data_IF_833601719565
#
_entry.id   IF_833601719565
#
_cell.length_a   1.000
_cell.length_b   1.000
_cell.length_c   1.000
_cell.angle_alpha   90.00
_cell.angle_beta   90.00
_cell.angle_gamma   90.00
#
_symmetry.space_group_name_H-M   'P 1'
#
loop_
_entity.id
_entity.type
_entity.pdbx_description
1 polymer ?
#
# COMPACT_ATOMS: atom_id res chain seq x y z
N UNK A 1 -8.36 -21.56 11.36
CA UNK A 1 -6.87 -21.10 10.89
C UNK A 1 -7.47 -19.55 10.58
N UNK A 2 -8.80 -19.08 10.67
CA UNK A 2 -8.90 -17.20 11.18
C UNK A 2 -8.90 -16.67 12.23
N UNK A 3 -8.68 -17.69 13.14
CA UNK A 3 -8.56 -17.11 14.56
C UNK A 3 -6.79 -16.22 14.60
N UNK A 4 -6.07 -16.77 13.62
CA UNK A 4 -4.66 -16.59 13.89
C UNK A 4 -3.95 -15.59 12.89
N UNK A 5 -5.31 -14.75 12.28
CA UNK A 5 -5.10 -13.79 11.39
C UNK A 5 -5.22 -12.32 11.88
N UNK A 6 -4.40 -11.50 12.26
CA UNK A 6 -4.85 -10.40 12.53
C UNK A 6 -5.14 -8.81 11.28
N UNK A 7 -6.43 -8.32 11.30
CA UNK A 7 -6.17 -7.64 10.00
C UNK A 7 -6.03 -6.07 9.78
N UNK A 8 -6.26 -5.55 10.89
CA UNK A 8 -5.51 -3.94 11.01
C UNK A 8 -5.01 -3.57 11.81
N UNK A 9 -3.65 -4.28 11.67
CA UNK A 9 -2.51 -3.87 12.12
C UNK A 9 -2.10 -2.08 12.47
N UNK A 10 -2.64 -1.66 11.89
CA UNK A 10 -2.90 0.59 11.95
C UNK A 10 -3.39 0.15 13.33
N UNK A 11 -4.66 -0.46 14.12
CA UNK A 11 -4.79 -0.18 15.01
C UNK A 11 -3.72 -0.67 16.10
N UNK A 12 -2.59 -1.70 15.59
CA UNK A 12 -1.70 -1.66 16.76
C UNK A 12 -0.52 -0.57 16.63
N UNK A 13 -0.23 0.35 15.48
CA UNK A 13 0.33 1.37 15.82
C UNK A 13 -0.54 2.30 16.55
N UNK A 14 -1.85 2.59 16.56
CA UNK A 14 -2.36 3.85 17.10
C UNK A 14 -1.85 3.67 18.95
N UNK A 15 -2.39 1.68 19.15
CA UNK A 15 -2.50 1.47 20.62
C UNK A 15 -0.62 1.41 21.34
N UNK A 16 -0.09 1.13 20.53
CA UNK A 16 1.63 1.59 20.79
C UNK A 16 2.09 2.85 20.86
N UNK A 17 0.85 3.84 20.04
CA UNK A 17 1.62 5.44 19.98
C UNK A 17 0.65 6.03 21.12
N UNK A 18 -0.45 5.93 21.62
CA UNK A 18 -1.66 6.34 22.16
C UNK A 18 -0.74 7.32 23.46
N UNK A 19 0.61 7.28 23.75
CA UNK A 19 1.43 7.72 25.20
C UNK A 19 2.29 8.36 24.34
N UNK A 20 2.71 8.33 23.77
CA UNK A 20 3.86 9.01 22.63
C UNK A 20 3.47 10.83 22.44
N UNK A 21 4.26 11.58 22.85
CA UNK A 21 4.52 12.88 22.89
C UNK A 21 4.00 13.37 20.99
N UNK A 22 4.56 12.79 19.90
CA UNK A 22 4.62 13.11 18.83
C UNK A 22 3.36 12.50 18.37
N UNK A 23 2.57 11.96 18.42
CA UNK A 23 1.12 10.98 17.86
C UNK A 23 -0.05 12.18 18.49
N UNK A 24 -0.60 12.60 17.77
CA UNK A 24 -1.87 13.24 17.44
C UNK A 24 -3.02 12.10 17.31
N UNK A 25 -3.87 11.89 18.08
CA UNK A 25 -5.17 11.30 18.00
C UNK A 25 -5.90 11.48 16.69
N UNK A 26 -7.03 10.79 16.01
CA UNK A 26 -7.33 10.34 15.19
C UNK A 26 -8.32 11.89 15.19
N UNK A 27 -8.14 12.36 13.70
CA UNK A 27 -9.18 13.50 13.26
C UNK A 27 -10.14 12.87 12.29
N UNK A 28 -11.34 14.27 12.05
CA UNK A 28 -11.65 14.00 10.58
C UNK A 28 -10.57 14.51 9.23
N UNK A 29 -9.64 14.78 9.53
CA UNK A 29 -8.57 14.27 8.97
C UNK A 29 -7.99 12.96 8.28
N UNK A 30 -7.76 12.67 9.29
CA UNK A 30 -6.83 11.31 9.77
C UNK A 30 -7.54 10.36 10.27
N UNK A 31 -7.88 9.12 9.68
CA UNK A 31 -8.48 8.02 10.71
C UNK A 31 -7.88 7.60 11.78
N UNK A 32 -6.64 7.60 11.38
CA UNK A 32 -5.34 6.64 12.22
C UNK A 32 -5.12 7.85 12.75
N UNK A 33 -4.88 9.08 13.09
CA UNK A 33 -4.09 10.19 13.91
C UNK A 33 -3.06 10.50 13.23
N UNK A 34 -2.30 11.39 13.72
CA UNK A 34 -0.94 11.87 13.09
C UNK A 34 0.51 11.39 13.91
N UNK A 35 1.30 11.50 13.16
CA UNK A 35 2.70 11.04 13.54
C UNK A 35 4.08 11.98 13.06
N UNK A 36 3.91 12.84 13.81
CA UNK A 36 5.20 13.95 13.69
C UNK A 36 4.62 14.95 12.81
N UNK A 37 3.18 15.26 12.73
CA UNK A 37 2.72 16.32 11.59
C UNK A 37 2.64 15.54 10.12
N UNK A 38 2.26 14.37 10.11
CA UNK A 38 2.10 13.40 8.91
C UNK A 38 0.83 12.58 9.02
N UNK A 39 -0.51 12.68 8.74
CA UNK A 39 -1.36 11.86 8.28
C UNK A 39 -0.74 10.13 8.56
N UNK A 40 -1.41 9.03 9.38
CA UNK A 40 -0.94 7.78 9.42
C UNK A 40 -1.62 6.93 8.48
N UNK A 41 -0.95 6.50 7.34
CA UNK A 41 -1.01 5.56 6.18
C UNK A 41 -1.45 4.19 6.65
N UNK A 42 -3.15 4.07 6.69
CA UNK A 42 -3.30 2.95 6.89
C UNK A 42 -4.85 2.40 5.78
N UNK A 43 -5.78 1.70 6.17
CA UNK A 43 -6.79 1.24 5.60
C UNK A 43 -7.62 2.14 5.36
N UNK A 44 -8.27 2.29 3.48
CA UNK A 44 -8.58 3.42 3.18
C UNK A 44 -8.12 4.63 3.53
N UNK A 45 -7.29 5.21 3.53
CA UNK A 45 -6.37 6.40 4.16
C UNK A 45 -5.99 7.29 2.72
N UNK A 46 -5.54 8.22 2.88
CA UNK A 46 -4.93 9.23 1.86
C UNK A 46 -3.15 8.31 1.89
N UNK A 47 -2.17 8.26 0.48
CA UNK A 47 -0.99 8.07 0.94
C UNK A 47 0.05 8.88 0.61
N UNK A 48 -0.31 10.13 -0.15
CA UNK A 48 1.03 11.15 -0.07
C UNK A 48 0.48 12.44 0.43
N UNK A 49 1.89 12.36 1.18
CA UNK A 49 1.84 13.55 2.11
C UNK A 49 1.63 12.41 3.94
N UNK A 50 1.35 11.12 3.51
CA UNK A 50 1.42 10.63 4.58
C UNK A 50 2.44 9.85 5.07
N UNK A 51 2.25 9.03 6.31
CA UNK A 51 3.59 8.27 6.80
C UNK A 51 3.24 6.93 7.32
N UNK A 52 4.20 5.94 6.95
CA UNK A 52 3.48 4.34 7.05
C UNK A 52 4.49 4.00 8.26
N UNK A 53 3.93 3.19 9.48
CA UNK A 53 4.30 2.99 10.29
C UNK A 53 4.25 1.32 10.68
N UNK A 54 5.48 0.90 11.40
CA UNK A 54 4.86 -0.81 12.04
C UNK A 54 4.02 -0.82 13.06
N UNK A 55 3.50 -2.19 13.14
CA UNK A 55 3.30 -2.41 14.14
C UNK A 55 3.77 -2.85 15.32
N UNK A 56 5.23 -2.77 15.01
CA UNK A 56 6.10 -2.81 16.27
C UNK A 56 7.33 -1.49 15.89
N UNK A 57 7.76 -0.96 16.37
CA UNK A 57 8.96 -0.54 16.13
C UNK A 57 10.10 -1.01 14.99
N UNK A 58 10.49 0.48 13.82
CA UNK A 58 10.83 0.46 12.72
C UNK A 58 11.05 1.53 12.16
N UNK A 59 11.68 1.61 11.04
CA UNK A 59 11.45 2.69 9.84
C UNK A 59 9.91 3.63 9.89
N UNK A 60 9.59 4.50 10.33
CA UNK A 60 8.47 5.41 10.13
C UNK A 60 8.45 6.04 8.18
N UNK A 61 8.05 4.92 7.26
CA UNK A 61 8.20 5.50 6.04
C UNK A 61 7.28 6.68 5.41
N UNK A 62 8.02 7.42 4.78
CA UNK A 62 7.12 8.97 4.34
C UNK A 62 7.09 8.74 2.82
N UNK A 63 5.64 8.89 2.48
CA UNK A 63 5.29 9.08 1.22
C UNK A 63 4.82 10.45 0.91
N UNK A 64 5.84 11.48 -0.32
CA UNK A 64 5.83 12.63 0.10
C UNK A 64 5.73 13.27 -1.97
N UNK A 65 5.52 13.48 -2.60
CA UNK A 65 5.71 14.14 -3.57
C UNK A 65 6.65 15.44 -3.46
N UNK A 66 5.85 16.00 -3.30
CA UNK A 66 6.40 17.58 -3.01
C UNK A 66 7.71 17.59 -2.62
N UNK A 67 8.00 16.71 -1.50
CA UNK A 67 9.79 16.27 -1.55
C UNK A 67 10.30 15.61 -1.96
N UNK A 68 9.75 14.21 -2.53
CA UNK A 68 10.84 13.34 -3.02
C UNK A 68 10.43 13.00 -4.35
N UNK A 69 11.19 14.16 -5.31
CA UNK A 69 10.72 14.37 -6.97
C UNK A 69 10.98 12.51 -7.17
N UNK A 70 11.39 11.56 -7.30
CA UNK A 70 11.94 10.32 -7.72
C UNK A 70 10.41 9.65 -7.81
N UNK A 71 9.49 10.42 -6.87
CA UNK A 71 8.12 9.66 -6.99
C UNK A 71 7.66 10.29 -7.94
N UNK A 72 7.55 11.45 -8.54
CA UNK A 72 6.81 12.42 -9.10
C UNK A 72 7.73 11.58 -11.00
N UNK A 73 8.79 11.54 -10.65
CA UNK A 73 9.42 10.98 -12.11
C UNK A 73 8.63 9.42 -12.44
N UNK A 74 8.43 8.69 -11.44
CA UNK A 74 8.00 6.96 -11.66
C UNK A 74 6.51 7.30 -12.11
N UNK A 75 6.31 8.39 -12.28
CA UNK A 75 4.47 8.33 -11.99
C UNK A 75 4.54 8.94 -13.61
N UNK A 76 5.52 9.88 -14.26
CA UNK A 76 5.34 10.49 -15.42
C UNK A 76 5.92 9.24 -16.02
N UNK A 77 6.78 8.50 -16.11
CA UNK A 77 7.24 7.19 -16.12
C UNK A 77 6.36 6.11 -16.68
N UNK A 78 5.32 5.97 -15.78
CA UNK A 78 3.53 5.06 -15.82
C UNK A 78 3.20 6.10 -16.76
N UNK A 79 2.93 7.39 -16.78
CA UNK A 79 1.95 7.62 -18.03
C UNK A 79 2.48 7.78 -19.19
N UNK A 80 3.82 8.01 -19.51
CA UNK A 80 4.52 7.53 -20.79
C UNK A 80 4.52 6.00 -21.22
N UNK A 81 4.42 5.25 -20.56
CA UNK A 81 4.45 3.86 -20.85
C UNK A 81 3.18 3.42 -21.55
N UNK A 82 2.22 3.65 -20.47
CA UNK A 82 0.51 4.14 -20.89
C UNK A 82 0.26 4.93 -22.32
N UNK A 83 0.33 6.06 -22.39
CA UNK A 83 0.23 6.88 -23.46
C UNK A 83 0.90 5.85 -24.72
N UNK A 84 1.78 5.43 -24.45
CA UNK A 84 2.88 4.93 -25.70
C UNK A 84 1.72 3.73 -26.06
N UNK A 85 1.38 2.17 -25.36
CA UNK A 85 0.58 1.75 -25.88
C UNK A 85 -0.71 1.96 -26.52
N UNK A 86 -1.71 3.05 -26.10
CA UNK A 86 -2.43 3.81 -26.24
C UNK A 86 -2.53 4.11 -28.02
N UNK A 87 -1.43 4.83 -28.28
CA UNK A 87 -0.87 4.92 -29.43
C UNK A 87 -0.88 3.66 -30.48
N UNK A 88 -0.85 2.46 -29.79
CA UNK A 88 -0.88 1.21 -30.59
C UNK A 88 -2.30 0.78 -30.42
N UNK A 89 -3.22 1.25 -29.77
CA UNK A 89 -4.75 0.82 -29.80
C UNK A 89 -5.26 0.13 -28.28
N UNK A 90 -4.22 0.14 -27.49
CA UNK A 90 -4.60 -0.39 -26.17
C UNK A 90 -5.12 0.70 -25.13
N UNK A 91 -6.50 0.66 -25.60
CA UNK A 91 -6.97 1.86 -24.48
C UNK A 91 -5.91 1.83 -23.01
N UNK A 92 -5.91 3.16 -22.26
CA UNK A 92 -4.84 3.32 -21.42
C UNK A 92 -5.37 3.01 -19.89
N UNK A 93 -6.64 2.84 -19.56
CA UNK A 93 -7.03 1.99 -18.64
C UNK A 93 -6.74 0.62 -18.83
N UNK A 94 -6.78 -0.17 -20.06
CA UNK A 94 -6.69 -1.68 -20.10
C UNK A 94 -4.79 -1.88 -19.56
N UNK A 95 -4.76 -2.50 -18.61
CA UNK A 95 -3.50 -3.19 -17.99
C UNK A 95 -2.67 -2.02 -17.21
N UNK A 96 -3.35 -0.96 -16.58
CA UNK A 96 -2.48 0.22 -15.85
C UNK A 96 -2.58 -0.79 -14.81
N UNK A 97 -3.32 -1.35 -14.22
CA UNK A 97 -3.10 -2.15 -12.82
C UNK A 97 -1.57 -2.73 -12.83
N UNK A 98 -1.41 -3.98 -14.30
CA UNK A 98 -0.57 -4.64 -14.37
C UNK A 98 0.69 -3.65 -14.89
N UNK A 99 0.57 -2.15 -15.38
CA UNK A 99 1.82 -1.84 -15.42
C UNK A 99 2.69 -0.90 -13.93
N UNK A 100 1.21 -0.62 -13.01
CA UNK A 100 1.37 -0.02 -11.77
C UNK A 100 2.81 -1.23 -11.11
N UNK A 101 2.12 -2.29 -10.99
CA UNK A 101 2.76 -3.58 -10.69
C UNK A 101 4.19 -3.81 -11.29
N UNK A 102 4.20 -4.01 -12.52
CA UNK A 102 5.52 -3.60 -13.07
C UNK A 102 6.95 -2.62 -13.13
N UNK A 103 6.54 -1.21 -12.89
CA UNK A 103 6.99 -0.40 -12.53
C UNK A 103 7.37 -0.63 -10.98
N UNK A 104 6.31 -0.91 -10.32
CA UNK A 104 6.73 -0.85 -8.56
C UNK A 104 8.12 -1.83 -8.90
N UNK A 105 7.13 -3.11 -9.11
CA UNK A 105 8.92 -3.99 -8.84
C UNK A 105 10.18 -3.96 -9.74
N UNK A 106 10.07 -3.07 -11.14
CA UNK A 106 11.38 -3.02 -11.67
C UNK A 106 11.95 -1.72 -10.61
N UNK A 107 11.31 -0.42 -10.50
CA UNK A 107 12.06 0.72 -9.12
C UNK A 107 12.31 0.33 -7.63
N UNK A 108 11.36 -0.78 -7.97
CA UNK A 108 11.82 -0.86 -6.49
C UNK A 108 11.04 -2.16 -5.87
N UNK A 109 12.59 -3.13 -6.30
CA UNK A 109 12.30 -4.91 -6.26
C UNK A 109 12.48 -5.00 -4.37
N UNK A 110 12.37 -6.29 -4.47
CA UNK A 110 12.36 -6.77 -3.30
C UNK A 110 13.86 -7.36 -2.94
N UNK A 111 14.48 -6.58 -1.76
CA UNK A 111 15.92 -6.97 -1.29
C UNK A 111 15.74 -6.46 0.23
N UNK A 112 15.84 -7.33 1.19
CA UNK A 112 15.76 -7.47 2.31
C UNK A 112 16.90 -6.29 3.00
N UNK A 113 18.23 -7.28 2.31
CA UNK A 113 19.84 -6.53 2.69
C UNK A 113 19.57 -5.33 2.92
N UNK A 114 19.30 -4.78 1.37
CA UNK A 114 19.26 -3.31 1.43
C UNK A 114 18.59 -2.24 2.44
N UNK A 115 17.46 -3.22 2.55
CA UNK A 115 16.39 -2.75 3.61
C UNK A 115 17.39 -2.57 5.34
N UNK A 116 17.88 -3.72 5.50
CA UNK A 116 18.51 -3.82 6.85
C UNK A 116 19.79 -2.71 6.87
N UNK A 117 20.63 -2.73 5.59
CA UNK A 117 21.74 -1.33 5.57
C UNK A 117 21.14 -0.05 5.59
N UNK A 118 20.08 -0.15 4.88
CA UNK A 118 19.53 1.41 5.09
C UNK A 118 18.77 2.14 6.51
N UNK A 119 17.97 0.99 7.62
CA UNK A 119 17.48 1.02 8.69
C UNK A 119 18.26 0.42 9.84
N UNK A 120 19.30 0.07 9.96
CA UNK A 120 20.29 -0.76 10.90
C UNK A 120 20.31 0.52 12.10
N UNK A 121 20.63 1.58 11.82
CA UNK A 121 20.67 2.73 12.64
C UNK A 121 20.29 3.71 12.56
N UNK A 122 18.95 3.28 12.34
CA UNK A 122 17.72 4.29 12.71
C UNK A 122 16.85 4.33 13.84
N UNK A 123 16.72 4.87 14.62
CA UNK A 123 15.95 5.49 16.18
C UNK A 123 14.76 4.20 15.64
N UNK A 124 13.84 3.77 16.42
CA UNK A 124 12.62 3.62 16.69
C UNK A 124 11.61 4.67 15.76
N UNK A 125 10.70 4.39 15.18
CA UNK A 125 10.15 5.20 14.42
C UNK A 125 10.28 6.67 13.64
N UNK A 126 11.93 6.60 13.45
CA UNK A 126 12.58 7.75 12.55
C UNK A 126 12.00 7.55 11.55
N UNK A 127 11.44 8.89 10.39
CA UNK A 127 11.27 9.23 9.40
C UNK A 127 12.02 8.89 8.72
N UNK A 128 11.86 8.11 7.64
CA UNK A 128 12.68 7.98 6.16
C UNK A 128 11.95 7.86 4.83
N UNK A 129 12.09 8.87 3.70
CA UNK A 129 11.71 8.58 2.54
C UNK A 129 11.67 7.53 2.18
N UNK A 130 10.29 7.19 1.55
CA UNK A 130 10.36 6.18 0.15
C UNK A 130 11.15 6.42 -0.60
N UNK A 131 11.55 7.87 -1.28
CA UNK A 131 12.37 7.49 -2.50
C UNK A 131 14.10 6.71 -1.76
N UNK A 132 14.44 6.84 -0.82
CA UNK A 132 15.54 6.58 -0.17
C UNK A 132 15.58 4.66 -0.70
N UNK A 133 14.74 4.03 -0.49
CA UNK A 133 14.74 2.64 -0.64
C UNK A 133 14.46 2.59 -2.58
N UNK A 134 14.15 3.46 -2.98
CA UNK A 134 13.48 3.41 -4.51
C UNK A 134 15.43 3.56 -5.05
N UNK A 135 16.16 5.10 -5.04
CA UNK A 135 17.32 4.98 -5.15
C UNK A 135 18.11 3.64 -4.96
N UNK A 136 17.99 3.22 -4.18
CA UNK A 136 19.02 2.02 -3.28
C UNK A 136 18.42 0.74 -4.06
N UNK A 137 17.46 0.83 -4.90
CA UNK A 137 16.61 -0.47 -5.41
C UNK A 137 16.38 -1.66 -4.37
N UNK A 138 15.80 -1.25 -3.46
CA UNK A 138 15.47 -2.47 -2.48
C UNK A 138 14.30 -1.72 -1.51
N UNK A 139 13.24 -2.90 -1.15
CA UNK A 139 12.57 -2.64 -0.38
C UNK A 139 11.95 -4.13 -0.09
N UNK A 140 11.00 -3.70 0.64
CA UNK A 140 9.97 -5.38 1.06
C UNK A 140 8.46 -4.56 0.95
N UNK A 141 7.31 -5.97 1.16
CA UNK A 141 5.91 -5.36 0.87
C UNK A 141 5.71 -4.12 1.47
N UNK A 142 5.81 -3.64 2.17
CA UNK A 142 5.50 -2.57 2.55
C UNK A 142 5.53 -1.10 1.68
N UNK A 143 7.38 -1.36 1.39
CA UNK A 143 8.02 -0.36 0.82
C UNK A 143 7.18 -0.68 -0.82
N UNK A 144 6.89 -1.75 -1.15
CA UNK A 144 5.88 -1.69 -2.90
C UNK A 144 4.96 -1.44 -2.49
N UNK A 145 4.09 -1.58 -1.67
CA UNK A 145 3.16 -1.45 -1.26
C UNK A 145 2.50 0.21 -1.76
N UNK A 146 3.57 0.54 -0.76
CA UNK A 146 3.44 2.12 -0.71
C UNK A 146 3.51 2.78 -1.99
N UNK A 147 4.67 2.44 -2.94
CA UNK A 147 4.52 2.67 -4.83
C UNK A 147 3.65 2.89 -5.01
N UNK A 148 2.82 0.64 -5.47
CA UNK A 148 2.19 1.12 -6.31
C UNK A 148 0.72 1.57 -5.77
N UNK A 149 0.52 2.11 -4.41
CA UNK A 149 -0.45 2.87 -3.76
C UNK A 149 -0.50 4.05 -4.10
N UNK A 150 0.70 4.87 -4.30
CA UNK A 150 0.99 5.88 -4.54
C UNK A 150 0.69 6.41 -5.76
N UNK A 151 1.26 5.60 -6.81
CA UNK A 151 0.83 5.67 -8.30
C UNK A 151 -0.95 5.79 -8.60
N UNK A 152 -1.17 4.79 -8.10
CA UNK A 152 -2.69 4.28 -8.34
C UNK A 152 -3.64 5.87 -7.77
N UNK A 153 -3.30 6.13 -6.69
CA UNK A 153 -3.75 7.74 -6.00
C UNK A 153 -3.62 8.46 -6.67
N UNK A 154 -2.44 9.14 -7.39
CA UNK A 154 -2.35 10.27 -8.92
C UNK A 154 -2.75 9.98 -9.53
N UNK A 155 -3.03 8.13 -9.81
CA UNK A 155 -3.95 8.21 -11.39
C UNK A 155 -5.35 8.38 -11.33
N UNK A 156 -5.31 8.30 -10.00
CA UNK A 156 -7.06 8.52 -9.38
C UNK A 156 -7.23 9.90 -9.44
N UNK A 157 -6.48 10.80 -9.11
CA UNK A 157 -6.32 12.37 -8.82
C UNK A 157 -6.59 12.47 -10.01
N UNK A 158 -5.80 12.03 -10.74
CA UNK A 158 -5.65 13.01 -12.26
C UNK A 158 -6.62 12.29 -13.32
N UNK A 159 -7.15 12.15 -12.89
CA UNK A 159 -8.55 11.35 -13.36
C UNK A 159 -8.67 10.21 -14.88
N UNK A 160 -7.31 9.73 -14.27
CA UNK A 160 -6.96 8.41 -15.29
C UNK A 160 -7.65 7.19 -15.18
N UNK A 161 -8.01 7.08 -13.59
CA UNK A 161 -8.75 6.26 -13.11
C UNK A 161 -9.61 6.21 -11.84
N UNK A 162 -10.78 5.47 -11.77
CA UNK A 162 -12.10 6.28 -10.75
C UNK A 162 -12.30 4.88 -9.48
N UNK A 163 -11.34 4.28 -9.28
CA UNK A 163 -11.12 3.34 -8.02
C UNK A 163 -10.57 4.13 -7.00
N UNK A 164 -10.93 3.07 -6.35
CA UNK A 164 -10.39 3.39 -4.63
C UNK A 164 -9.54 2.60 -4.37
N UNK A 165 -8.56 3.25 -3.71
CA UNK A 165 -7.22 3.20 -3.85
C UNK A 165 -6.95 2.66 -2.08
N UNK A 166 -6.37 1.23 -1.44
CA UNK A 166 -6.42 1.25 0.07
C UNK A 166 -4.34 0.54 -0.14
N UNK A 167 -3.49 0.89 1.01
CA UNK A 167 -2.86 -0.13 1.70
C UNK A 167 -3.42 -1.05 2.66
N UNK A 168 -3.61 -2.15 2.34
CA UNK A 168 -3.72 -3.40 3.14
C UNK A 168 -3.06 -3.91 3.71
N UNK A 169 -3.11 -4.29 4.73
CA UNK A 169 -2.04 -5.10 5.89
C UNK A 169 -2.45 -6.28 6.82
N UNK A 170 -1.79 -7.34 7.21
CA UNK A 170 -2.13 -8.31 7.98
C UNK A 170 -0.64 -8.56 8.52
N UNK A 171 -1.30 -9.50 9.79
CA UNK A 171 -0.25 -10.49 10.39
C UNK A 171 -1.04 -11.62 10.30
N UNK A 172 -0.47 -12.80 10.05
CA UNK A 172 -0.34 -14.37 10.23
C UNK A 172 0.96 -14.69 11.32
N UNK A 173 -0.04 -15.55 12.45
CA UNK A 173 1.26 -16.35 13.42
C UNK A 173 1.93 -17.32 12.65
N UNK A 174 3.42 -17.26 12.40
CA UNK A 174 4.27 -17.91 11.80
C UNK A 174 4.29 -17.63 10.64
N UNK A 175 4.00 -16.90 10.27
CA UNK A 175 4.16 -16.36 8.08
C UNK A 175 4.75 -14.54 8.99
N UNK A 176 4.59 -14.10 9.69
CA UNK A 176 4.48 -12.36 9.79
C UNK A 176 3.94 -11.61 9.00
N UNK A 177 4.32 -10.23 9.54
CA UNK A 177 3.38 -9.57 8.65
C UNK A 177 3.61 -9.26 6.89
N UNK A 178 2.41 -8.73 6.48
CA UNK A 178 2.46 -8.44 4.94
C UNK A 178 1.13 -7.59 4.69
N UNK A 179 1.84 -6.20 3.76
CA UNK A 179 1.56 -5.51 3.06
C UNK A 179 0.92 -5.52 1.33
N UNK A 180 -0.08 -5.00 1.29
CA UNK A 180 -0.54 -4.82 -0.21
C UNK A 180 -0.99 -3.86 -0.69
N UNK A 181 -1.82 -3.54 -1.72
CA UNK A 181 -2.71 -3.06 -2.38
C UNK A 181 -3.84 -3.24 -2.96
N UNK A 182 -5.16 -2.78 -2.26
CA UNK A 182 -6.37 -3.14 -2.82
C UNK A 182 -6.67 -2.16 -3.72
N UNK A 183 -7.09 -2.42 -5.13
CA UNK A 183 -7.79 -1.33 -5.80
C UNK A 183 -9.51 -2.02 -5.90
N UNK A 184 -10.12 -0.97 -5.94
CA UNK A 184 -11.60 -0.86 -6.14
C UNK A 184 -11.94 0.07 -7.32
N UNK A 185 -12.77 -1.14 -8.27
CA UNK A 185 -13.25 0.02 -9.60
C UNK A 185 -14.21 0.44 -9.68
N UNK A 186 -14.57 1.35 -10.39
CA UNK A 186 -16.11 1.68 -10.10
C UNK A 186 -17.39 0.49 -10.58
N UNK A 187 -16.91 -0.64 -10.67
CA UNK A 187 -18.22 -1.46 -10.92
C UNK A 187 -17.98 -2.29 -9.09
N UNK A 188 -17.06 -2.12 -8.65
CA UNK A 188 -16.61 -2.51 -6.82
C UNK A 188 -15.97 -3.85 -7.23
N UNK A 189 -15.38 -4.28 -8.56
CA UNK A 189 -14.59 -5.33 -8.07
C UNK A 189 -12.91 -5.02 -7.43
N UNK A 190 -12.83 -5.84 -6.87
CA UNK A 190 -11.60 -5.99 -6.06
C UNK A 190 -10.69 -6.51 -6.80
N UNK A 191 -9.56 -5.57 -6.97
CA UNK A 191 -8.36 -5.65 -7.45
C UNK A 191 -7.01 -6.15 -6.61
N UNK A 192 -6.06 -7.19 -6.07
CA UNK A 192 -5.16 -7.12 -5.34
C UNK A 192 -3.75 -6.86 -6.06
N UNK A 193 -3.08 -5.52 -6.22
CA UNK A 193 -1.82 -5.62 -6.05
C UNK A 193 -0.55 -6.23 -5.28
N UNK A 194 -0.30 -6.77 -5.21
CA UNK A 194 0.83 -7.17 -4.52
C UNK A 194 2.32 -7.79 -5.30
N UNK A 195 3.28 -6.77 -5.38
CA UNK A 195 4.77 -7.18 -6.27
C UNK A 195 5.23 -7.70 -5.14
N UNK A 196 5.51 -7.51 -4.13
CA UNK A 196 6.18 -8.75 -3.26
C UNK A 196 5.74 -10.30 -3.60
N UNK A 197 4.34 -10.63 -3.48
CA UNK A 197 4.04 -12.30 -3.87
C UNK A 197 3.51 -12.17 -5.36
N UNK A 198 4.33 -10.96 -5.67
CA UNK A 198 4.27 -11.78 -7.71
C UNK A 198 2.35 -11.71 -7.99
N UNK A 199 1.85 -11.02 -7.12
CA UNK A 199 0.56 -11.27 -7.31
C UNK A 199 -0.19 -9.75 -7.89
N UNK A 200 -1.27 -10.30 -8.90
CA UNK A 200 -1.80 -9.00 -9.47
C UNK A 200 -3.05 -9.66 -10.13
N UNK A 201 -4.18 -9.40 -9.80
CA UNK A 201 -5.53 -9.97 -9.91
C UNK A 201 -6.88 -9.75 -9.34
N UNK A 202 -7.94 -9.80 -9.87
CA UNK A 202 -9.03 -9.67 -9.06
C UNK A 202 -8.77 -10.67 -7.56
N UNK A 203 -9.73 -10.13 -6.53
CA UNK A 203 -9.49 -11.00 -4.96
C UNK A 203 -10.32 -12.21 -5.79
N UNK A 204 -11.29 -13.15 -6.66
CA UNK A 204 -11.60 -14.29 -6.79
C UNK A 204 -10.87 -14.58 -7.17
N UNK A 205 -9.84 -14.22 -7.77
CA UNK A 205 -8.83 -15.45 -8.63
C UNK A 205 -7.80 -15.82 -7.80
N UNK A 206 -8.10 -15.37 -6.53
CA UNK A 206 -6.79 -15.83 -5.47
C UNK A 206 -6.65 -17.70 -4.82
N UNK A 207 -6.13 -18.17 -5.13
CA UNK A 207 -5.79 -19.12 -4.63
C UNK A 207 -5.26 -19.69 -3.37
N UNK A 208 -6.00 -20.96 -2.93
CA UNK A 208 -5.66 -21.76 -1.28
C UNK A 208 -3.96 -21.21 -0.90
N UNK A 209 -3.18 -21.16 -1.84
CA UNK A 209 -1.27 -20.93 -1.69
C UNK A 209 -1.37 -19.45 -1.87
N UNK A 210 -2.17 -18.49 -1.74
CA UNK A 210 -1.89 -17.16 -2.26
C UNK A 210 -2.34 -16.63 -0.23
N UNK A 211 -1.41 -15.41 -0.11
CA UNK A 211 -1.59 -14.22 0.92
C UNK A 211 -3.20 -14.23 1.46
N UNK A 212 -3.63 -13.70 2.72
CA UNK A 212 -4.82 -13.82 3.32
C UNK A 212 -5.33 -12.58 2.65
N UNK A 213 -6.13 -11.77 1.81
CA UNK A 213 -6.38 -10.84 1.58
C UNK A 213 -7.93 -10.60 1.43
N UNK A 214 -8.61 -10.94 1.90
CA UNK A 214 -10.23 -10.93 2.22
C UNK A 214 -9.42 -9.86 3.13
N UNK A 215 -10.76 -8.93 3.50
CA UNK A 215 -11.01 -7.92 4.80
C UNK A 215 -12.47 -8.81 5.53
N UNK A 216 -12.27 -9.10 7.11
CA UNK A 216 -13.07 -9.37 7.65
C UNK A 216 -14.32 -9.37 7.22
N UNK A 217 -14.46 -7.58 7.04
CA UNK A 217 -16.11 -7.09 7.09
C UNK A 217 -16.60 -7.88 5.92
N UNK A 218 -15.78 -8.41 4.10
CA UNK A 218 -16.44 -9.01 3.38
C UNK A 218 -16.85 -10.04 3.97
N UNK A 219 -16.49 -10.90 4.95
CA UNK A 219 -17.58 -12.32 5.52
C UNK A 219 -18.56 -12.17 6.01
N UNK A 220 -18.98 -10.84 6.11
CA UNK A 220 -20.12 -10.77 6.69
C UNK A 220 -21.11 -10.47 5.95
N UNK A 221 -21.03 -9.51 4.52
CA UNK A 221 -21.78 -9.18 3.44
C UNK A 221 -21.80 -10.28 2.69
N UNK A 222 -20.95 -11.66 2.61
CA UNK A 222 -21.41 -12.77 2.16
C UNK A 222 -22.45 -13.24 2.61
N UNK A 223 -22.24 -13.76 4.07
CA UNK A 223 -23.48 -14.41 4.55
C UNK A 223 -24.32 -13.55 4.32
N UNK A 224 -24.84 -12.21 4.55
CA UNK A 224 -26.30 -11.46 4.53
C UNK A 224 -26.88 -11.87 3.26
N UNK A 225 -25.98 -12.01 2.06
CA UNK A 225 -26.40 -11.98 0.50
C UNK A 225 -26.78 -13.67 0.58
N UNK A 226 -26.45 -14.57 1.55
CA UNK A 226 -26.82 -15.97 1.34
C UNK A 226 -28.27 -16.05 2.08
N UNK A 227 -28.57 -15.37 3.10
CA UNK A 227 -29.96 -15.34 3.98
C UNK A 227 -30.94 -14.30 3.13
N UNK A 228 -30.82 -13.52 2.28
CA UNK A 228 -31.87 -12.97 1.29
C UNK A 228 -32.07 -13.48 -0.30
N UNK A 229 -32.06 -14.91 -0.06
CA UNK A 229 -32.70 -15.49 -1.61
C UNK A 229 -33.54 -16.57 -0.74
#
# INVERSE_FOLDING_TARGET
MEDKIEWDKTVLVQERLKNNSFYEESSPEGRYGMWQGRPIIGRDSLINGGVYLGGGEREAIVVDDKKQPELTSIYQELLRRREAKEKHGEPFKFGVLKEVFDITREKLPYNQTVVYDLTENLLPDQKIALSVFIKNRGGECRHQALLAAYLLEKLRIDNYVNGKVSVDRNYVEGMGGHAWVRYINSANDVYIIDPAQNFIGKIEDTGSDQWFYERPSSFTQKIKRFFIK
#
